data_IF_746512561154
#
_entry.id   IF_746512561154
#
_cell.length_a   1.000
_cell.length_b   1.000
_cell.length_c   1.000
_cell.angle_alpha   90.00
_cell.angle_beta   90.00
_cell.angle_gamma   90.00
#
_symmetry.space_group_name_H-M   'P 1'
#
loop_
_entity.id
_entity.type
_entity.pdbx_description
1 polymer ?
#
# COMPACT_ATOMS: atom_id res chain seq x y z
N UNK A 1 -4.89 10.67 -13.50
CA UNK A 1 -4.36 9.62 -13.50
C UNK A 1 -4.12 8.67 -12.72
N UNK A 2 -4.99 7.37 -12.32
CA UNK A 2 -5.11 6.54 -11.40
C UNK A 2 -3.46 6.14 -10.86
N UNK A 3 -2.86 5.97 -10.08
CA UNK A 3 -1.76 5.57 -9.67
C UNK A 3 -2.41 4.45 -8.30
N UNK A 4 -1.29 3.13 -8.07
CA UNK A 4 -1.60 2.28 -7.67
C UNK A 4 -0.44 2.04 -6.30
N UNK A 5 -0.57 2.29 -5.01
CA UNK A 5 0.78 2.07 -4.29
C UNK A 5 0.55 1.06 -3.85
N UNK A 6 1.23 0.12 -3.79
CA UNK A 6 1.28 -1.29 -3.23
C UNK A 6 2.21 -1.38 -2.04
N UNK A 7 1.78 -1.46 -0.87
CA UNK A 7 2.68 -0.67 0.55
C UNK A 7 3.17 -1.93 1.21
N UNK A 8 4.39 -2.09 1.23
CA UNK A 8 5.59 -3.11 2.03
C UNK A 8 4.93 -4.71 1.70
N UNK A 9 4.81 -4.92 0.79
CA UNK A 9 4.14 -6.71 0.50
C UNK A 9 5.74 -7.46 -0.05
N UNK A 10 6.24 -7.46 0.92
CA UNK A 10 7.92 -7.79 1.46
C UNK A 10 8.12 -8.96 2.30
N UNK A 11 8.38 -10.36 1.33
CA UNK A 11 8.79 -11.54 2.31
C UNK A 11 9.18 -11.30 3.52
N UNK A 12 10.18 -10.57 4.16
CA UNK A 12 10.26 -10.84 5.79
C UNK A 12 9.28 -9.99 6.59
N UNK A 13 8.36 -8.88 5.78
CA UNK A 13 7.37 -8.82 6.71
C UNK A 13 5.86 -9.47 6.59
N UNK A 14 5.60 -10.26 5.64
CA UNK A 14 4.64 -11.59 5.63
C UNK A 14 4.68 -12.80 6.09
N UNK A 15 6.27 -13.01 6.01
CA UNK A 15 6.48 -14.64 6.70
C UNK A 15 6.30 -14.72 8.22
N UNK A 16 5.78 -15.84 8.68
CA UNK A 16 5.79 -15.75 10.35
C UNK A 16 4.52 -15.89 11.09
N UNK A 17 3.86 -14.52 11.11
CA UNK A 17 2.57 -14.42 11.98
C UNK A 17 1.56 -14.72 10.58
N UNK A 18 -0.02 -15.39 11.17
CA UNK A 18 -0.93 -15.26 9.89
C UNK A 18 -1.24 -13.79 9.94
N UNK A 19 -1.38 -13.51 8.27
CA UNK A 19 -2.32 -12.52 7.89
C UNK A 19 -3.52 -12.90 7.11
N UNK A 20 -4.74 -11.67 7.72
CA UNK A 20 -5.78 -11.65 7.36
C UNK A 20 -6.26 -11.92 5.79
N UNK A 21 -6.34 -13.12 5.40
CA UNK A 21 -6.69 -13.54 3.71
C UNK A 21 -5.31 -13.12 2.98
N UNK A 22 -4.40 -13.08 3.17
CA UNK A 22 -2.96 -13.02 2.40
C UNK A 22 -3.25 -13.44 0.96
N UNK A 23 -3.30 -14.43 0.79
CA UNK A 23 -3.24 -14.94 -0.34
C UNK A 23 -4.79 -14.34 -1.38
N UNK A 24 -5.68 -13.99 -1.06
CA UNK A 24 -6.57 -13.29 -1.58
C UNK A 24 -6.24 -11.91 -2.28
N UNK A 25 -5.87 -11.29 -0.75
CA UNK A 25 -5.41 -10.06 -1.36
C UNK A 25 -4.28 -9.77 -1.86
N UNK A 26 -3.34 -10.86 -2.10
CA UNK A 26 -2.23 -11.04 -3.34
C UNK A 26 -2.93 -10.82 -4.85
N UNK A 27 -3.94 -11.39 -4.38
CA UNK A 27 -4.29 -11.87 -6.12
C UNK A 27 -5.45 -10.82 -6.47
N UNK A 28 -6.39 -9.95 -5.44
CA UNK A 28 -7.14 -8.94 -5.63
C UNK A 28 -5.84 -7.33 -6.10
N UNK A 29 -4.60 -7.42 -5.89
CA UNK A 29 -3.41 -6.58 -5.48
C UNK A 29 -3.13 -6.83 -7.31
N UNK A 30 -2.85 -8.10 -7.85
CA UNK A 30 -2.32 -8.81 -8.88
C UNK A 30 -3.46 -7.80 -10.17
N UNK A 31 -4.80 -8.04 -9.75
CA UNK A 31 -5.89 -8.00 -10.83
C UNK A 31 -5.83 -6.09 -10.77
N UNK A 32 -6.04 -5.56 -10.13
CA UNK A 32 -5.82 -4.13 -9.58
C UNK A 32 -4.66 -3.45 -10.33
N UNK A 33 -3.59 -4.38 -9.76
CA UNK A 33 -2.64 -3.61 -10.89
C UNK A 33 -2.15 -4.02 -12.33
N UNK A 34 -2.84 -5.21 -12.49
CA UNK A 34 -2.85 -5.41 -14.22
C UNK A 34 -3.73 -4.42 -14.73
N UNK A 35 -5.43 -3.80 -14.32
CA UNK A 35 -6.63 -3.07 -14.61
C UNK A 35 -5.45 -1.76 -14.68
N UNK A 36 -4.67 -1.24 -13.81
CA UNK A 36 -4.60 0.29 -13.29
C UNK A 36 -3.37 0.07 -14.80
N UNK A 37 -2.65 -0.62 -15.08
CA UNK A 37 -1.54 -0.69 -16.39
C UNK A 37 -2.40 -0.18 -17.48
N UNK A 38 -3.26 -1.23 -17.98
CA UNK A 38 -3.72 -1.06 -19.17
C UNK A 38 -4.83 -0.60 -19.35
N UNK A 39 -5.34 0.86 -17.90
CA UNK A 39 -5.59 1.89 -18.77
C UNK A 39 -5.07 2.91 -18.46
N UNK A 40 -3.83 2.88 -18.58
CA UNK A 40 -2.92 4.00 -18.85
C UNK A 40 -2.19 4.06 -17.23
N UNK A 41 -2.64 3.61 -16.45
CA UNK A 41 -2.12 4.43 -14.66
C UNK A 41 -0.61 3.77 -14.48
N UNK A 42 -0.29 4.07 -13.43
CA UNK A 42 0.92 3.89 -13.07
C UNK A 42 1.25 2.38 -11.62
N UNK A 43 1.88 2.17 -11.68
CA UNK A 43 2.26 1.11 -10.37
C UNK A 43 3.59 1.40 -9.40
N UNK A 44 3.30 1.33 -8.50
CA UNK A 44 4.65 1.85 -7.45
C UNK A 44 4.26 0.46 -6.45
N UNK A 45 5.35 0.10 -6.25
CA UNK A 45 5.59 -0.79 -4.92
C UNK A 45 6.70 -0.27 -4.03
N UNK A 46 6.19 0.26 -3.10
CA UNK A 46 6.41 0.97 -1.75
C UNK A 46 7.66 -0.29 -1.04
N UNK A 47 8.51 0.15 -0.40
CA UNK A 47 9.28 -1.33 0.25
C UNK A 47 9.74 -0.01 0.98
N UNK A 48 10.01 -0.72 2.40
CA UNK A 48 10.77 -0.92 3.45
C UNK A 48 12.08 -1.47 3.15
N UNK A 49 13.00 -0.20 3.73
CA UNK A 49 14.32 -0.59 3.89
C UNK A 49 15.16 -0.06 5.23
N UNK A 50 16.02 -0.94 5.47
CA UNK A 50 16.58 -1.28 6.67
C UNK A 50 17.54 -1.04 6.70
N UNK A 51 18.70 -0.90 7.89
CA UNK A 51 20.00 -0.50 7.88
C UNK A 51 20.80 -1.66 7.47
N UNK A 52 22.20 -1.24 6.75
CA UNK A 52 23.11 -2.39 6.85
C UNK A 52 23.20 -3.92 8.13
N UNK A 53 22.81 -4.59 7.27
CA UNK A 53 22.56 -5.90 8.45
C UNK A 53 21.31 -6.37 8.82
N UNK A 54 20.27 -5.47 8.59
CA UNK A 54 19.33 -6.17 8.70
C UNK A 54 18.12 -6.58 7.81
N UNK A 55 17.43 -7.61 8.19
CA UNK A 55 16.63 -8.36 7.09
C UNK A 55 15.73 -7.43 6.04
N UNK A 56 16.00 -6.27 6.40
CA UNK A 56 14.92 -5.62 5.21
C UNK A 56 16.08 -4.81 4.54
N UNK A 57 17.38 -4.74 4.60
CA UNK A 57 18.77 -4.11 3.87
C UNK A 57 18.21 -4.51 2.43
N UNK A 58 18.81 -3.34 1.65
CA UNK A 58 18.29 -3.48 0.20
C UNK A 58 18.45 -5.04 -0.62
N UNK A 59 18.25 -5.62 -1.52
CA UNK A 59 18.65 -6.73 -2.13
C UNK A 59 18.82 -8.24 -1.14
N UNK A 60 18.20 -7.90 0.06
CA UNK A 60 18.24 -9.25 1.14
C UNK A 60 16.93 -10.10 0.73
N UNK A 61 16.91 -11.32 1.19
CA UNK A 61 15.80 -11.99 0.64
C UNK A 61 14.55 -11.37 1.34
N UNK A 62 14.79 -11.08 2.49
CA UNK A 62 13.59 -10.64 3.36
C UNK A 62 13.02 -8.41 2.88
N UNK A 63 14.15 -8.27 2.16
CA UNK A 63 13.69 -6.87 1.87
C UNK A 63 12.74 -7.41 -0.12
N UNK A 64 12.72 -8.23 -0.77
CA UNK A 64 11.79 -8.54 -1.80
C UNK A 64 10.61 -8.67 -1.78
N UNK A 65 9.83 -7.97 -2.64
CA UNK A 65 8.32 -8.43 -2.87
C UNK A 65 8.33 -9.70 -2.42
N UNK A 66 6.80 -10.18 -2.00
CA UNK A 66 6.36 -11.71 -2.47
C UNK A 66 6.89 -12.01 -3.89
N UNK A 67 7.41 -13.52 -3.79
CA UNK A 67 7.55 -14.02 -5.10
C UNK A 67 6.06 -14.03 -5.77
N UNK A 68 4.87 -14.11 -5.07
CA UNK A 68 3.58 -14.49 -5.69
C UNK A 68 3.15 -13.13 -6.11
N UNK A 69 3.66 -11.75 -5.89
CA UNK A 69 3.35 -10.64 -6.65
C UNK A 69 4.10 -10.03 -8.32
N UNK A 70 3.04 -9.74 -8.64
CA UNK A 70 3.55 -9.44 -10.21
C UNK A 70 3.88 -8.03 -10.87
N UNK A 71 4.96 -7.93 -10.78
CA UNK A 71 5.68 -6.80 -11.40
C UNK A 71 5.49 -6.91 -13.30
N UNK A 72 5.81 -5.51 -13.25
CA UNK A 72 6.28 -5.01 -14.93
C UNK A 72 7.47 -4.19 -14.97
N UNK A 73 8.19 -4.20 -15.96
CA UNK A 73 9.42 -3.35 -16.22
C UNK A 73 8.78 -1.81 -15.92
N UNK A 74 7.87 -1.50 -16.43
CA UNK A 74 6.97 -0.04 -16.28
C UNK A 74 6.77 0.19 -14.91
N UNK A 75 6.95 -0.88 -13.82
CA UNK A 75 6.67 -0.21 -12.30
C UNK A 75 7.73 0.49 -11.87
N UNK A 76 7.07 1.29 -10.81
CA UNK A 76 8.43 1.96 -10.53
C UNK A 76 8.55 1.57 -8.69
N UNK A 77 9.84 1.88 -7.72
CA UNK A 77 10.14 1.22 -6.56
C UNK A 77 10.90 2.29 -6.24
N UNK A 78 9.71 2.30 -4.86
CA UNK A 78 10.11 3.74 -3.91
C UNK A 78 10.33 2.99 -2.92
N UNK A 79 11.54 3.57 -2.42
CA UNK A 79 12.42 2.93 -0.90
C UNK A 79 11.89 4.08 0.25
N UNK A 80 11.80 3.40 1.41
CA UNK A 80 11.29 4.28 2.53
C UNK A 80 11.76 3.78 3.80
N UNK A 81 11.78 4.29 4.56
CA UNK A 81 12.64 4.09 6.18
C UNK A 81 11.58 3.93 6.79
N UNK A 82 10.49 4.68 7.06
CA UNK A 82 9.28 4.42 8.06
C UNK A 82 8.37 4.24 7.10
N UNK A 83 6.95 4.29 8.64
CA UNK A 83 6.01 3.89 8.04
C UNK A 83 5.07 4.58 6.56
N UNK A 84 5.36 5.85 6.83
CA UNK A 84 4.81 7.05 5.99
C UNK A 84 5.54 6.63 4.49
N UNK A 85 4.86 6.57 3.41
CA UNK A 85 5.61 6.47 2.07
C UNK A 85 6.24 7.33 1.39
N UNK A 86 5.18 9.05 1.95
CA UNK A 86 6.38 10.03 1.43
C UNK A 86 6.96 10.54 2.36
N UNK A 87 7.25 10.24 3.61
CA UNK A 87 8.96 10.81 4.38
C UNK A 87 9.83 10.02 3.76
N UNK A 88 10.49 11.55 3.47
CA UNK A 88 12.01 11.44 2.85
C UNK A 88 12.30 10.36 1.60
N UNK A 89 10.72 10.70 0.55
CA UNK A 89 11.36 9.77 -0.39
C UNK A 89 11.03 10.61 -1.51
N UNK A 90 11.03 10.11 -2.51
CA UNK A 90 10.87 10.71 -4.04
C UNK A 90 8.99 10.08 -4.27
N UNK A 91 8.42 10.17 -3.63
CA UNK A 91 6.75 9.83 -3.98
C UNK A 91 6.55 10.82 -4.29
N UNK A 92 6.44 11.93 -3.70
CA UNK A 92 5.25 12.78 -3.85
C UNK A 92 5.96 13.56 -5.36
N UNK A 93 7.38 14.05 -5.36
CA UNK A 93 8.12 14.36 -6.62
C UNK A 93 7.54 13.77 -8.27
N UNK A 94 7.46 12.00 -8.10
CA UNK A 94 6.81 11.16 -9.16
C UNK A 94 5.98 11.17 -9.06
N UNK A 95 5.03 11.13 -8.25
CA UNK A 95 3.80 11.53 -8.57
C UNK A 95 3.29 12.52 -8.93
N UNK A 96 3.83 14.08 -8.83
CA UNK A 96 3.76 15.41 -9.68
C UNK A 96 4.08 15.31 -11.28
N UNK A 97 5.36 14.65 -10.96
CA UNK A 97 5.88 14.51 -12.46
C UNK A 97 4.81 13.34 -13.45
N UNK A 98 4.29 12.58 -12.87
CA UNK A 98 2.81 11.24 -13.67
C UNK A 98 1.62 12.38 -13.74
N UNK A 99 1.74 13.56 -13.03
CA UNK A 99 -0.03 14.17 -13.12
C UNK A 99 -0.73 13.02 -12.41
N UNK A 100 -0.97 12.69 -11.11
CA UNK A 100 -1.67 11.89 -10.42
C UNK A 100 -2.82 12.57 -10.14
N UNK A 101 -3.66 12.23 -10.22
CA UNK A 101 -4.93 12.78 -9.86
C UNK A 101 -6.01 11.82 -8.37
N UNK A 102 -5.26 10.33 -8.98
CA UNK A 102 -6.43 9.24 -7.55
C UNK A 102 -4.95 8.62 -7.22
N UNK A 103 -5.09 8.40 -5.85
CA UNK A 103 -4.33 7.04 -5.73
C UNK A 103 -5.10 6.25 -5.32
N UNK A 104 -4.40 4.78 -5.34
CA UNK A 104 -5.31 3.59 -4.50
C UNK A 104 -4.02 3.21 -3.85
N UNK A 105 -4.77 2.78 -2.55
CA UNK A 105 -3.73 2.55 -1.69
C UNK A 105 -3.72 0.88 -1.17
N UNK A 106 -2.76 0.06 -1.45
CA UNK A 106 -2.72 -1.35 -0.76
C UNK A 106 -1.77 -1.70 -0.08
N UNK A 107 -1.88 -2.82 0.17
CA UNK A 107 -0.59 -3.62 0.95
C UNK A 107 -1.03 -3.79 2.49
N UNK A 108 0.31 -4.21 3.25
CA UNK A 108 0.30 -4.12 4.58
C UNK A 108 1.38 -2.94 5.39
N UNK A 109 0.94 -3.10 6.17
CA UNK A 109 0.00 -3.21 7.21
C UNK A 109 -1.08 -2.52 7.72
N UNK A 110 -2.20 -2.30 7.45
CA UNK A 110 -3.51 -1.91 7.76
C UNK A 110 -3.30 -1.03 8.50
N UNK A 111 -2.96 -0.84 9.93
CA UNK A 111 -2.97 0.16 10.69
C UNK A 111 -1.38 0.41 11.07
N UNK A 112 -0.40 0.07 9.98
CA UNK A 112 0.96 0.87 10.34
C UNK A 112 1.11 1.90 8.69
N UNK A 113 1.56 0.88 7.66
CA UNK A 113 2.33 1.52 6.36
C UNK A 113 1.23 2.22 5.96
N UNK A 114 0.07 1.25 5.06
CA UNK A 114 -1.10 1.92 4.79
C UNK A 114 -2.14 3.49 5.92
N UNK A 115 -1.91 3.14 6.81
CA UNK A 115 -2.50 3.83 7.30
C UNK A 115 -1.85 5.15 7.45
N UNK A 116 -0.82 5.14 7.77
CA UNK A 116 0.24 5.91 7.28
C UNK A 116 0.40 6.87 6.46
N UNK A 117 0.59 5.68 5.13
CA UNK A 117 0.52 6.53 3.67
C UNK A 117 -1.04 7.37 3.22
N UNK A 118 -2.08 6.70 3.88
CA UNK A 118 -3.41 7.17 3.41
C UNK A 118 -3.76 8.90 3.92
N UNK A 119 -3.01 8.68 5.26
CA UNK A 119 -3.14 10.10 6.06
C UNK A 119 -2.62 11.11 5.30
N UNK A 120 -1.19 11.23 5.02
CA UNK A 120 -0.15 11.59 4.30
C UNK A 120 -0.79 12.42 3.02
N UNK A 121 -0.81 10.96 2.36
CA UNK A 121 -1.79 11.18 0.84
C UNK A 121 -2.88 11.95 0.54
N UNK A 122 -3.48 12.15 1.94
CA UNK A 122 -4.82 12.92 1.90
C UNK A 122 -4.59 13.92 2.20
N UNK A 123 -3.63 14.39 3.38
CA UNK A 123 -2.94 15.58 3.67
C UNK A 123 -2.64 16.45 2.42
N UNK A 124 -1.84 15.74 1.77
CA UNK A 124 -1.23 16.35 0.14
C UNK A 124 -1.86 16.51 -0.53
N UNK A 125 -3.44 16.38 -0.30
CA UNK A 125 -4.40 16.72 -1.27
C UNK A 125 -4.93 15.82 -2.47
N UNK A 126 -4.50 14.46 -2.54
CA UNK A 126 -4.54 13.60 -3.23
C UNK A 126 -6.07 13.33 -3.09
N UNK A 127 -6.64 12.56 -4.39
CA UNK A 127 -8.15 11.80 -4.03
C UNK A 127 -7.49 10.28 -4.15
N UNK A 128 -7.89 9.98 -2.45
CA UNK A 128 -7.40 8.76 -2.45
C UNK A 128 -8.83 8.12 -2.14
N UNK A 129 -8.54 6.81 -2.70
CA UNK A 129 -8.84 5.36 -2.69
C UNK A 129 -8.29 4.32 -1.50
N UNK A 130 -8.76 4.20 -0.34
CA UNK A 130 -8.84 2.81 0.37
C UNK A 130 -9.11 1.59 -0.30
N UNK A 131 -8.34 0.70 -0.92
CA UNK A 131 -8.90 -0.36 -1.18
C UNK A 131 -8.89 -1.41 -0.77
N UNK A 132 -10.62 -1.13 -0.23
CA UNK A 132 -11.11 -2.18 1.21
C UNK A 132 -10.28 -3.90 1.27
N UNK A 133 -10.17 -4.34 0.43
CA UNK A 133 -9.83 -5.91 0.20
C UNK A 133 -8.57 -6.42 -0.61
N UNK A 134 -8.10 -5.21 -0.48
CA UNK A 134 -6.86 -4.88 -0.95
C UNK A 134 -5.29 -4.73 0.08
N UNK A 135 -5.54 -4.83 1.49
CA UNK A 135 -4.97 -4.57 2.20
C UNK A 135 -5.18 -5.79 3.48
N UNK A 136 -4.39 -5.56 4.32
CA UNK A 136 -3.94 -6.92 5.43
C UNK A 136 -3.31 -6.45 6.22
N UNK A 137 -3.46 -7.40 7.77
CA UNK A 137 -2.88 -6.87 8.94
C UNK A 137 -3.02 -8.46 9.68
N UNK A 138 -2.29 -8.65 10.78
CA UNK A 138 -2.42 -9.79 11.58
C UNK A 138 -3.11 -9.28 13.12
N UNK A 139 -3.79 -10.64 14.06
CA UNK A 139 -4.17 -9.94 14.93
C UNK A 139 -3.07 -9.43 15.72
N UNK A 140 -3.88 -8.18 16.18
CA UNK A 140 -3.24 -7.58 17.64
C UNK A 140 -3.34 -7.92 19.04
N UNK A 141 -3.01 -7.80 20.04
CA UNK A 141 -3.17 -8.84 21.25
C UNK A 141 -4.68 -8.36 22.07
N UNK A 142 -5.34 -6.96 21.34
CA UNK A 142 -6.36 -6.69 21.68
C UNK A 142 -7.48 -6.51 20.90
N UNK A 143 -7.33 -6.30 19.57
CA UNK A 143 -8.24 -6.82 18.55
C UNK A 143 -7.92 -7.80 17.23
N UNK A 144 -9.21 -8.23 17.08
CA UNK A 144 -8.88 -9.28 16.01
C UNK A 144 -8.87 -8.21 14.59
N UNK A 145 -7.87 -8.99 13.21
CA UNK A 145 -7.95 -8.98 12.29
C UNK A 145 -8.31 -8.12 11.24
N UNK A 146 -9.87 -8.82 11.41
CA UNK A 146 -10.66 -8.54 11.12
C UNK A 146 -11.53 -7.02 11.05
N UNK A 147 -11.16 -6.90 12.69
CA UNK A 147 -11.79 -5.29 13.39
C UNK A 147 -11.23 -4.32 13.39
N UNK A 148 -9.39 -4.51 13.21
CA UNK A 148 -8.87 -3.66 12.63
C UNK A 148 -9.02 -3.18 11.82
N UNK A 149 -9.39 -4.15 10.49
CA UNK A 149 -9.43 -3.31 8.85
C UNK A 149 -10.99 -2.82 9.72
N UNK A 150 -11.71 -3.16 9.95
CA UNK A 150 -13.65 -2.34 9.83
C UNK A 150 -12.87 -1.04 10.75
N UNK A 151 -12.57 -1.12 11.80
CA UNK A 151 -12.20 0.34 12.10
C UNK A 151 -11.66 1.36 11.22
N UNK A 152 -10.61 0.85 10.76
CA UNK A 152 -9.63 1.87 9.82
C UNK A 152 -10.59 2.19 8.74
N UNK A 153 -11.48 1.32 8.03
CA UNK A 153 -12.47 1.95 7.10
C UNK A 153 -12.88 3.06 7.30
N UNK A 154 -13.76 2.65 8.76
CA UNK A 154 -14.19 3.89 9.41
C UNK A 154 -13.43 5.39 9.61
N UNK A 155 -12.28 5.18 10.30
CA UNK A 155 -11.38 6.39 10.38
C UNK A 155 -11.21 6.66 9.14
N UNK A 156 -10.47 6.42 7.81
CA UNK A 156 -10.19 6.44 6.92
C UNK A 156 -11.46 7.11 5.99
N UNK A 157 -12.49 6.95 5.88
CA UNK A 157 -13.80 7.51 5.72
C UNK A 157 -14.23 9.04 6.40
N UNK A 158 -13.70 8.52 7.73
CA UNK A 158 -14.36 9.81 8.45
C UNK A 158 -12.71 11.47 8.45
N UNK A 159 -11.93 11.32 7.43
CA UNK A 159 -10.45 11.97 7.46
C UNK A 159 -11.07 13.13 7.28
N UNK A 160 -10.60 14.24 8.06
CA UNK A 160 -10.87 16.03 7.44
C UNK A 160 -9.53 15.80 6.83
N UNK A 161 -9.96 16.23 5.22
CA UNK A 161 -9.26 16.47 3.98
C UNK A 161 -9.38 16.82 3.50
N UNK A 162 -9.39 17.86 1.75
CA UNK A 162 -9.42 18.54 0.43
C UNK A 162 -10.40 17.83 -0.07
N UNK A 163 -10.08 16.37 -0.10
CA UNK A 163 -10.83 15.26 -0.85
C UNK A 163 -11.21 13.91 0.26
N UNK A 164 -12.49 13.99 0.32
CA UNK A 164 -12.98 13.05 0.95
C UNK A 164 -11.93 11.66 0.54
N UNK A 165 -11.90 11.01 1.69
CA UNK A 165 -10.97 9.09 1.27
C UNK A 165 -12.13 8.26 0.83
N UNK A 166 -12.48 7.84 -0.23
CA UNK A 166 -13.33 6.30 -0.61
C UNK A 166 -12.79 5.19 -0.42
N UNK A 167 -13.71 4.39 0.31
CA UNK A 167 -13.37 2.94 0.55
C UNK A 167 -14.52 2.27 -0.34
N UNK A 168 -13.43 1.65 -1.44
CA UNK A 168 -14.05 1.06 -2.37
C UNK A 168 -12.85 -0.65 -2.50
N UNK A 169 -14.00 -1.68 -2.83
CA UNK A 169 -13.09 -2.62 -3.24
C UNK A 169 -12.51 -2.92 -4.37
N UNK A 170 -11.74 -3.94 -5.01
CA UNK A 170 -11.10 -3.67 -5.85
C UNK A 170 -11.71 -4.35 -7.36
N UNK A 171 -12.81 -4.74 -7.19
CA UNK A 171 -14.51 -5.34 -8.63
C UNK A 171 -14.66 -3.60 -8.80
N UNK A 172 -15.12 -2.74 -8.06
CA UNK A 172 -15.63 -1.84 -7.67
C UNK A 172 -14.87 -0.25 -8.60
N UNK A 173 -13.55 -0.43 -8.68
CA UNK A 173 -12.53 0.70 -9.62
C UNK A 173 -12.31 -0.47 -10.96
#
# INVERSE_FOLDING_TARGET
>A
MDVLLVVDMQEGLLRGTLKHDLLAVVERINRLALRVRRSGGAVFFVQHAGPVGDDFEPLTPGWHLLATIKTEPCDRIVSKTLNDAFFKTSLQSDLAELRADRLLVAGWATDLCVDATIHSAAALGFKVVAVADCHTVSDRPHLCAGRVIDHHHWVWANLLAPHPVSILREAEI
#
